data_IF_798703594352
#
_entry.id   IF_798703594352
#
_cell.length_a   1.000
_cell.length_b   1.000
_cell.length_c   1.000
_cell.angle_alpha   90.00
_cell.angle_beta   90.00
_cell.angle_gamma   90.00
#
_symmetry.space_group_name_H-M   'P 1'
#
loop_
_entity.id
_entity.type
_entity.pdbx_description
1 polymer ?
#
# COMPACT_ATOMS: atom_id res chain seq x y z
N UNK A 1 12.43 18.28 6.52
CA UNK A 1 12.04 17.81 5.04
C UNK A 1 11.98 16.33 4.97
N UNK A 2 12.93 16.03 5.64
CA UNK A 2 12.86 14.13 5.58
C UNK A 2 11.96 12.98 5.62
N UNK A 3 10.70 13.46 6.34
CA UNK A 3 9.30 12.92 7.16
C UNK A 3 8.00 12.99 5.75
N UNK A 4 8.45 13.90 4.76
CA UNK A 4 7.35 13.76 3.79
C UNK A 4 7.54 12.89 2.55
N UNK A 5 8.84 11.97 2.31
CA UNK A 5 9.08 11.22 1.18
C UNK A 5 9.42 9.83 2.21
N UNK A 6 9.40 8.77 1.34
CA UNK A 6 9.31 7.09 1.82
C UNK A 6 10.72 6.79 0.68
N UNK A 7 11.62 6.08 1.23
CA UNK A 7 12.55 5.47 0.08
C UNK A 7 11.65 4.51 -0.40
N UNK A 8 12.27 4.08 -1.72
CA UNK A 8 11.39 3.57 -2.41
C UNK A 8 12.75 2.39 -3.00
N UNK A 9 11.71 1.64 -3.62
CA UNK A 9 12.49 0.24 -3.58
C UNK A 9 13.28 0.71 -5.33
N UNK A 10 14.13 -0.17 -5.15
CA UNK A 10 15.30 -0.66 -6.90
C UNK A 10 14.87 -0.82 -7.18
N UNK A 11 14.81 -0.93 -8.69
CA UNK A 11 14.51 -2.02 -9.47
C UNK A 11 15.17 -3.32 -9.06
N UNK A 12 16.28 -3.57 -8.90
CA UNK A 12 17.15 -4.81 -8.71
C UNK A 12 16.31 -5.26 -7.68
N UNK A 13 15.77 -4.70 -6.57
CA UNK A 13 15.27 -5.08 -5.06
C UNK A 13 13.63 -5.86 -5.81
N UNK A 14 13.39 -5.35 -6.99
CA UNK A 14 12.28 -6.01 -7.36
C UNK A 14 12.15 -7.02 -8.20
N UNK A 15 13.03 -6.79 -9.08
CA UNK A 15 13.62 -7.98 -9.91
C UNK A 15 13.99 -9.42 -8.79
N UNK A 16 15.18 -9.08 -7.92
CA UNK A 16 15.51 -9.87 -6.49
C UNK A 16 14.69 -11.00 -6.01
N UNK A 17 13.60 -10.36 -5.42
CA UNK A 17 12.19 -10.20 -4.85
C UNK A 17 11.61 -11.40 -5.44
N UNK A 18 11.51 -11.25 -7.16
CA UNK A 18 10.71 -12.62 -7.97
C UNK A 18 11.69 -13.30 -8.49
N UNK A 19 12.91 -13.27 -8.07
CA UNK A 19 13.61 -14.65 -8.70
C UNK A 19 14.65 -15.00 -7.38
N UNK A 20 14.48 -14.55 -6.32
CA UNK A 20 15.30 -15.22 -5.21
C UNK A 20 14.23 -16.39 -4.32
N UNK A 21 13.38 -16.25 -4.16
CA UNK A 21 12.05 -17.20 -3.75
C UNK A 21 11.83 -18.65 -4.83
N UNK A 22 11.66 -19.69 -3.98
CA UNK A 22 11.40 -21.28 -4.50
C UNK A 22 10.18 -21.35 -4.82
N UNK A 23 9.48 -20.28 -4.50
CA UNK A 23 7.86 -21.04 -4.97
C UNK A 23 7.89 -19.40 -6.19
N UNK A 24 6.68 -20.42 -6.88
CA UNK A 24 6.23 -19.39 -8.38
C UNK A 24 5.42 -18.30 -7.80
N UNK A 25 5.69 -17.30 -8.98
CA UNK A 25 5.37 -15.86 -8.58
C UNK A 25 4.15 -15.66 -8.05
N UNK A 26 2.96 -16.50 -8.43
CA UNK A 26 1.86 -16.38 -8.21
C UNK A 26 1.91 -16.62 -6.85
N UNK A 27 2.30 -17.63 -6.25
CA UNK A 27 1.63 -17.85 -5.43
C UNK A 27 2.55 -17.10 -3.86
N UNK A 28 3.76 -16.12 -4.34
CA UNK A 28 4.39 -15.46 -3.81
C UNK A 28 3.22 -14.26 -3.75
N UNK A 29 2.71 -13.59 -4.67
CA UNK A 29 1.63 -12.84 -4.86
C UNK A 29 0.45 -12.85 -3.51
N UNK A 30 -0.01 -14.12 -3.94
CA UNK A 30 -1.17 -14.69 -3.25
C UNK A 30 -0.58 -14.73 -1.35
N UNK A 31 0.21 -15.08 -1.36
CA UNK A 31 0.81 -14.83 0.11
C UNK A 31 0.91 -13.52 0.53
N UNK A 32 1.82 -12.84 -0.65
CA UNK A 32 1.72 -11.17 -0.27
C UNK A 32 0.47 -10.76 0.13
N UNK A 33 -0.80 -10.77 -0.49
CA UNK A 33 -1.80 -10.34 -0.72
C UNK A 33 -2.71 -10.75 0.67
N UNK A 34 -2.58 -12.52 0.97
CA UNK A 34 -3.50 -12.94 1.88
C UNK A 34 -2.42 -12.24 3.29
N UNK A 35 -1.37 -12.10 3.35
CA UNK A 35 -0.48 -11.69 4.90
C UNK A 35 -0.92 -10.34 5.24
N UNK A 36 -0.88 -9.13 4.27
CA UNK A 36 -1.75 -7.81 4.18
C UNK A 36 -3.07 -8.17 4.05
N UNK A 37 -3.85 -8.81 4.13
CA UNK A 37 -5.11 -9.05 4.64
C UNK A 37 -5.33 -9.17 5.99
N UNK A 38 -4.34 -10.22 6.46
CA UNK A 38 -4.50 -10.27 7.86
C UNK A 38 -3.73 -9.39 8.65
N UNK A 39 -2.89 -8.60 8.27
CA UNK A 39 -2.30 -7.65 9.01
C UNK A 39 -3.30 -6.75 8.90
N UNK A 40 -3.99 -6.23 8.06
CA UNK A 40 -5.22 -5.76 8.57
C UNK A 40 -6.53 -5.80 9.51
N UNK A 41 -6.37 -7.48 9.16
CA UNK A 41 -7.35 -7.86 10.50
C UNK A 41 -6.85 -7.75 11.92
N UNK A 42 -6.21 -7.52 11.58
CA UNK A 42 -5.60 -8.37 13.27
C UNK A 42 -5.62 -6.77 13.98
N UNK A 43 -5.42 -5.79 13.14
CA UNK A 43 -5.24 -4.42 13.69
C UNK A 43 -6.63 -4.05 13.89
N UNK A 44 -7.79 -4.50 12.98
CA UNK A 44 -8.98 -4.24 13.18
C UNK A 44 -9.22 -5.10 14.67
N UNK A 45 -8.97 -6.07 14.82
CA UNK A 45 -9.16 -7.02 16.30
C UNK A 45 -8.76 -6.05 17.26
N UNK A 46 -7.36 -5.97 17.51
CA UNK A 46 -6.72 -4.57 18.49
C UNK A 46 -7.44 -3.49 18.34
N UNK A 47 -8.34 -3.35 17.24
CA UNK A 47 -8.78 -2.22 17.59
C UNK A 47 -7.52 -0.86 17.41
N UNK A 48 -6.94 -1.31 16.70
CA UNK A 48 -5.53 -0.30 15.98
C UNK A 48 -5.91 1.07 14.96
N UNK A 49 -5.92 2.26 15.00
CA UNK A 49 -5.82 3.08 14.03
C UNK A 49 -5.54 2.37 12.55
N UNK A 50 -6.09 3.10 11.51
CA UNK A 50 -5.77 2.79 10.36
C UNK A 50 -4.17 2.96 9.77
N UNK A 51 -3.93 4.22 10.41
CA UNK A 51 -2.01 4.53 10.15
C UNK A 51 -1.15 3.49 10.96
N UNK A 52 -1.75 2.48 11.69
CA UNK A 52 -0.32 1.82 12.56
C UNK A 52 -0.59 0.89 11.38
N UNK A 53 -1.74 0.16 10.66
CA UNK A 53 -1.64 -0.65 10.16
C UNK A 53 -1.21 -0.86 8.66
N UNK A 54 -1.59 0.08 7.73
CA UNK A 54 -0.72 0.50 6.79
C UNK A 54 0.27 0.86 7.31
N UNK A 55 1.32 1.20 8.15
CA UNK A 55 2.41 1.56 8.33
C UNK A 55 2.94 -0.37 8.76
N UNK A 56 2.28 -1.17 9.22
CA UNK A 56 2.82 -2.41 9.59
C UNK A 56 2.80 -2.80 7.95
N UNK A 57 2.03 -2.79 7.32
CA UNK A 57 1.83 -3.51 6.06
C UNK A 57 2.96 -2.70 5.16
N UNK A 58 3.35 -1.36 5.25
CA UNK A 58 4.82 -0.88 4.39
C UNK A 58 5.87 -1.26 5.11
N UNK A 59 6.39 -1.90 5.81
CA UNK A 59 7.31 -2.50 6.66
C UNK A 59 7.45 -3.72 6.11
N UNK A 60 6.64 -4.34 5.97
CA UNK A 60 6.59 -5.62 5.93
C UNK A 60 6.57 -6.20 4.55
N UNK A 61 6.21 -4.84 3.57
CA UNK A 61 6.22 -5.68 2.25
C UNK A 61 8.10 -4.86 1.77
N UNK A 62 8.24 -3.76 2.68
CA UNK A 62 10.19 -3.54 2.65
C UNK A 62 10.92 -4.45 3.11
N UNK A 63 10.50 -5.86 3.89
CA UNK A 63 11.26 -6.92 4.55
C UNK A 63 11.43 -8.18 3.82
N UNK A 64 10.24 -8.31 2.83
CA UNK A 64 10.56 -8.98 1.54
C UNK A 64 10.83 -8.40 0.26
N UNK A 65 11.17 -7.57 0.32
CA UNK A 65 12.33 -6.93 -0.82
C UNK A 65 13.67 -7.66 -0.45
N UNK A 66 13.88 -8.15 0.96
CA UNK A 66 15.21 -8.27 1.10
C UNK A 66 15.20 -9.58 1.35
N UNK A 67 14.46 -10.27 2.63
CA UNK A 67 14.11 -11.87 2.61
C UNK A 67 12.95 -12.40 1.70
N UNK A 68 13.43 -13.89 1.26
CA UNK A 68 12.29 -14.41 0.83
C UNK A 68 11.13 -15.13 2.19
N UNK A 69 9.40 -14.68 1.23
CA UNK A 69 8.96 -15.39 1.53
C UNK A 69 9.10 -16.79 2.19
N UNK A 70 8.10 -17.04 3.36
CA UNK A 70 8.78 -18.59 3.91
C UNK A 70 10.08 -18.64 4.16
N UNK A 71 10.69 -17.81 4.50
CA UNK A 71 12.59 -17.88 5.06
C UNK A 71 12.16 -18.68 6.38
N UNK A 72 11.12 -18.31 7.13
CA UNK A 72 10.76 -18.86 8.68
C UNK A 72 9.36 -19.49 8.86
N UNK A 73 9.18 -20.30 8.48
CA UNK A 73 7.90 -21.21 8.73
C UNK A 73 7.85 -21.63 10.16
N UNK A 74 6.36 -21.13 10.72
CA UNK A 74 5.67 -21.20 12.02
C UNK A 74 5.26 -22.87 12.02
N UNK A 75 6.43 -23.52 13.57
CA UNK A 75 6.15 -24.57 13.68
C UNK A 75 6.20 -24.55 15.00
N UNK A 76 5.14 -25.15 16.29
CA UNK A 76 5.35 -25.80 17.76
C UNK A 76 4.82 -24.75 18.59
N UNK A 77 3.89 -24.37 19.60
CA UNK A 77 3.63 -24.02 20.61
C UNK A 77 4.21 -22.57 21.23
N UNK A 78 3.45 -21.71 21.37
CA UNK A 78 3.97 -20.20 22.18
C UNK A 78 4.97 -20.01 22.50
N UNK A 79 5.56 -20.86 23.22
CA UNK A 79 6.81 -20.35 23.78
C UNK A 79 7.70 -20.47 22.38
N UNK A 80 7.99 -20.90 21.52
CA UNK A 80 8.57 -21.22 20.55
C UNK A 80 8.15 -19.89 19.40
N UNK A 81 6.94 -19.79 19.19
CA UNK A 81 6.57 -18.67 18.62
C UNK A 81 6.63 -17.39 19.33
N UNK A 82 6.85 -17.09 20.93
CA UNK A 82 7.31 -15.59 20.78
C UNK A 82 8.97 -15.57 20.97
N UNK A 83 9.33 -16.86 21.62
CA UNK A 83 11.32 -16.21 20.98
C UNK A 83 11.39 -15.95 19.68
N UNK A 84 10.58 -16.78 18.51
CA UNK A 84 10.88 -16.02 17.27
C UNK A 84 10.09 -14.97 16.80
N UNK A 85 9.08 -14.42 17.25
CA UNK A 85 8.52 -13.47 17.25
C UNK A 85 9.57 -12.10 17.51
N UNK A 86 10.53 -12.43 18.32
CA UNK A 86 11.65 -11.46 19.20
C UNK A 86 12.28 -11.88 17.90
N UNK A 87 12.82 -13.02 17.53
CA UNK A 87 13.54 -12.80 16.40
C UNK A 87 13.62 -12.40 15.46
N UNK A 88 12.36 -12.35 14.70
CA UNK A 88 11.93 -12.07 13.54
C UNK A 88 11.60 -10.53 13.32
N UNK A 89 11.20 -10.00 15.06
CA UNK A 89 11.38 -8.41 15.59
C UNK A 89 12.82 -8.02 14.77
N UNK A 90 13.48 -8.34 15.72
CA UNK A 90 15.04 -8.19 15.41
C UNK A 90 15.68 -8.30 14.02
N UNK A 91 15.10 -9.23 13.22
CA UNK A 91 15.37 -9.50 11.81
C UNK A 91 14.73 -8.33 10.95
N UNK A 92 13.32 -7.55 10.92
CA UNK A 92 12.81 -7.38 10.28
C UNK A 92 13.12 -5.63 10.82
N UNK A 93 13.46 -5.08 11.76
CA UNK A 93 14.24 -3.97 12.35
C UNK A 93 16.14 -3.81 11.77
N UNK A 94 16.71 -4.89 11.82
CA UNK A 94 17.89 -4.91 11.08
C UNK A 94 18.06 -5.10 9.54
N UNK A 95 16.82 -5.82 8.94
CA UNK A 95 16.50 -5.81 7.45
C UNK A 95 16.38 -4.32 6.96
N UNK A 96 15.68 -3.83 7.69
CA UNK A 96 15.27 -2.67 7.35
C UNK A 96 16.44 -1.30 7.82
N UNK A 97 16.85 -1.92 8.21
CA UNK A 97 18.84 -0.83 8.45
C UNK A 97 18.11 0.07 9.67
N UNK A 98 17.37 -0.27 10.61
CA UNK A 98 16.38 0.24 11.27
C UNK A 98 15.44 1.44 11.15
N UNK A 99 15.00 1.87 9.57
CA UNK A 99 14.27 2.88 8.99
C UNK A 99 12.48 2.57 9.25
N UNK A 100 12.36 2.56 10.54
CA UNK A 100 10.87 2.49 10.52
C UNK A 100 10.03 3.53 9.75
N UNK A 101 10.33 4.71 9.77
CA UNK A 101 9.90 5.49 8.67
C UNK A 101 8.62 5.06 7.76
N UNK A 102 7.66 5.84 7.95
CA UNK A 102 6.52 5.46 6.69
C UNK A 102 5.81 6.88 6.75
N UNK A 103 5.87 7.95 5.68
CA UNK A 103 4.94 8.85 5.49
C UNK A 103 3.49 7.83 4.66
N UNK A 104 2.10 8.45 4.50
CA UNK A 104 0.92 7.67 4.60
C UNK A 104 0.66 8.83 3.57
N UNK A 105 0.17 8.27 2.59
CA UNK A 105 -0.76 9.47 1.73
C UNK A 105 -2.22 10.19 1.75
N UNK A 106 -2.59 9.51 3.12
CA UNK A 106 -4.26 9.60 3.57
C UNK A 106 -4.55 11.00 3.66
N UNK A 107 -3.40 12.11 4.48
CA UNK A 107 -3.56 13.04 5.30
C UNK A 107 -3.24 14.14 3.82
N UNK A 108 -2.29 13.61 2.76
CA UNK A 108 -2.46 14.04 1.55
C UNK A 108 -3.57 14.37 0.83
N UNK A 109 -4.56 13.20 0.65
CA UNK A 109 -5.28 12.68 0.10
C UNK A 109 -6.78 13.80 0.53
N UNK A 110 -6.63 13.65 2.07
CA UNK A 110 -7.42 15.06 2.17
C UNK A 110 -7.23 16.32 2.08
N UNK A 111 -6.05 16.83 2.31
CA UNK A 111 -5.43 17.83 2.32
C UNK A 111 -5.72 18.29 0.26
N UNK A 112 -5.52 17.45 -0.35
CA UNK A 112 -5.98 17.60 -2.05
C UNK A 112 -7.26 17.75 -2.51
N UNK A 113 -8.31 16.86 -1.53
CA UNK A 113 -9.71 16.89 -1.91
C UNK A 113 -10.24 18.35 -1.13
N UNK A 114 -9.87 18.43 -0.43
CA UNK A 114 -10.12 20.03 0.35
C UNK A 114 -9.86 21.39 -0.82
N UNK A 115 -8.65 20.96 -1.66
CA UNK A 115 -7.37 22.49 -2.71
C UNK A 115 -8.57 22.40 -3.46
N UNK A 116 -8.90 21.08 -3.79
CA UNK A 116 -9.70 20.64 -5.07
C UNK A 116 -11.05 21.07 -5.93
N UNK A 117 -11.94 21.16 -4.35
CA UNK A 117 -13.15 21.45 -4.04
C UNK A 117 -14.24 20.87 -5.43
N UNK A 118 -14.03 19.79 -5.91
CA UNK A 118 -14.80 19.16 -6.54
C UNK A 118 -15.92 19.01 -6.85
N UNK A 119 -16.36 19.99 -7.67
CA UNK A 119 -17.75 20.91 -7.75
C UNK A 119 -18.62 19.97 -8.15
N UNK A 120 -19.76 20.20 -6.82
CA UNK A 120 -21.19 18.91 -6.69
C UNK A 120 -21.37 17.43 -6.75
N UNK A 121 -20.13 16.87 -5.57
CA UNK A 121 -19.82 15.66 -5.36
C UNK A 121 -20.23 15.96 -3.84
N UNK A 122 -20.50 15.19 -2.98
CA UNK A 122 -20.33 14.79 -1.41
C UNK A 122 -19.31 14.96 -1.09
N UNK A 123 -18.57 15.33 -0.54
CA UNK A 123 -17.44 15.41 0.24
C UNK A 123 -17.40 14.15 0.71
N UNK A 124 -18.03 13.31 1.57
CA UNK A 124 -18.00 12.38 2.42
C UNK A 124 -18.04 10.99 1.45
N UNK A 125 -18.33 11.40 0.35
CA UNK A 125 -18.39 9.65 -0.55
C UNK A 125 -17.50 10.01 -1.35
N UNK A 126 -16.97 11.33 -2.03
CA UNK A 126 -15.49 11.19 -2.96
C UNK A 126 -14.22 11.23 -1.37
N UNK A 127 -14.19 10.92 -0.11
CA UNK A 127 -13.40 10.97 0.48
C UNK A 127 -13.27 9.65 0.37
N UNK A 128 -14.72 8.79 1.11
CA UNK A 128 -14.69 7.16 1.44
C UNK A 128 -14.33 6.79 0.22
N UNK A 129 -14.36 6.85 -0.98
CA UNK A 129 -13.82 6.31 -2.06
C UNK A 129 -12.19 6.61 -2.38
N UNK A 130 -11.50 7.64 -2.33
CA UNK A 130 -9.94 7.85 -2.20
C UNK A 130 -9.30 7.08 -1.31
N UNK A 131 -10.15 7.20 0.12
CA UNK A 131 -9.62 6.38 0.95
C UNK A 131 -9.41 4.83 0.69
N UNK A 132 -10.54 4.51 0.05
CA UNK A 132 -10.79 2.91 -0.42
C UNK A 132 -9.55 2.31 -1.38
N UNK A 133 -9.33 3.29 -2.73
CA UNK A 133 -8.26 3.32 -3.43
C UNK A 133 -7.00 3.04 -2.50
N UNK A 134 -6.36 3.74 -1.58
CA UNK A 134 -5.56 3.58 -1.47
C UNK A 134 -5.14 2.86 -0.03
N UNK A 135 -6.11 2.47 0.36
CA UNK A 135 -6.18 0.98 1.36
C UNK A 135 -6.08 -0.29 0.37
N UNK A 136 -6.47 -0.21 -0.64
CA UNK A 136 -6.57 -0.89 -1.87
C UNK A 136 -5.07 -1.40 -2.59
N UNK A 137 -4.29 -0.21 -2.18
CA UNK A 137 -2.87 -0.13 -3.12
C UNK A 137 -1.85 -0.85 -2.16
N UNK A 138 -2.73 -0.93 -0.99
CA UNK A 138 -1.61 -1.59 0.07
C UNK A 138 -1.35 -3.13 -0.50
N UNK A 139 -2.34 -3.38 -1.04
CA UNK A 139 -2.95 -5.20 -1.31
C UNK A 139 -1.47 -5.24 -2.71
N UNK A 140 -1.69 -4.41 -3.61
CA UNK A 140 -1.20 -4.33 -5.06
C UNK A 140 -0.03 -5.25 -4.91
N UNK A 141 0.26 -6.18 -5.66
CA UNK A 141 1.83 -6.42 -6.12
C UNK A 141 2.17 -5.96 -6.24
N UNK A 142 2.00 -4.92 -7.74
CA UNK A 142 3.10 -3.88 -7.98
C UNK A 142 3.70 -3.43 -6.60
N UNK A 143 3.56 -3.45 -5.35
CA UNK A 143 3.88 -2.84 -4.50
C UNK A 143 3.80 -1.23 -4.58
N UNK A 144 2.72 -0.47 -5.15
CA UNK A 144 2.70 0.39 -5.33
C UNK A 144 3.37 1.83 -4.15
N UNK A 145 3.02 1.36 -2.79
CA UNK A 145 3.67 2.23 -1.26
C UNK A 145 5.12 1.63 -1.47
N UNK A 146 5.71 1.41 -2.15
CA UNK A 146 7.35 1.41 -2.13
C UNK A 146 7.65 1.34 -3.57
N UNK A 147 6.80 1.87 -4.66
CA UNK A 147 7.61 2.32 -5.76
C UNK A 147 6.90 3.68 -6.24
N UNK A 148 5.93 4.20 -5.88
CA UNK A 148 5.84 6.15 -5.78
C UNK A 148 5.81 6.31 -4.41
N UNK A 149 5.64 7.81 -4.49
CA UNK A 149 5.94 8.48 -2.92
C UNK A 149 4.30 8.44 -3.13
N UNK A 150 4.69 9.12 -1.46
CA UNK A 150 3.00 9.79 -0.65
C UNK A 150 2.16 10.61 -1.64
N UNK A 151 2.84 11.53 -1.90
CA UNK A 151 1.91 12.60 -3.03
C UNK A 151 1.41 11.86 -4.29
N UNK A 152 2.10 10.87 -5.14
CA UNK A 152 1.66 10.65 -6.56
C UNK A 152 0.31 9.02 -5.84
N UNK A 153 0.37 8.75 -4.72
CA UNK A 153 -0.22 7.60 -4.47
C UNK A 153 -1.76 8.92 -3.91
N UNK A 154 -1.75 9.68 -3.26
CA UNK A 154 -2.84 10.68 -2.90
C UNK A 154 -3.22 11.14 -4.39
N UNK A 155 -2.47 12.12 -5.07
CA UNK A 155 -3.23 12.17 -6.29
C UNK A 155 -4.02 11.02 -7.24
N UNK A 156 -3.30 10.11 -7.64
CA UNK A 156 -3.98 8.43 -8.03
C UNK A 156 -5.68 8.19 -7.53
N UNK A 157 -5.14 8.33 -6.51
CA UNK A 157 -6.39 8.05 -5.24
C UNK A 157 -7.65 9.16 -5.37
N UNK A 158 -7.23 10.06 -5.58
CA UNK A 158 -8.20 10.80 -5.78
C UNK A 158 -8.67 11.35 -6.87
N UNK A 159 -7.49 11.42 -7.97
CA UNK A 159 -8.43 11.36 -9.51
C UNK A 159 -9.34 10.20 -9.98
N UNK A 160 -9.25 8.66 -9.25
CA UNK A 160 -9.63 7.55 -9.58
C UNK A 160 -11.22 7.87 -8.59
N UNK A 161 -10.96 8.14 -7.59
CA UNK A 161 -12.57 8.82 -6.75
C UNK A 161 -13.15 9.91 -7.57
N UNK A 162 -12.90 10.89 -8.06
CA UNK A 162 -13.62 11.58 -8.37
C UNK A 162 -14.29 11.27 -9.90
N UNK A 163 -13.32 10.07 -10.66
CA UNK A 163 -14.07 9.65 -11.66
C UNK A 163 -15.37 8.40 -11.57
N UNK A 164 -14.82 7.87 -10.15
CA UNK A 164 -15.77 7.17 -10.28
C UNK A 164 -17.00 7.69 -9.47
N UNK A 165 -17.09 8.49 -8.56
CA UNK A 165 -18.40 9.47 -8.06
C UNK A 165 -19.04 10.47 -9.66
N UNK A 166 -18.36 10.52 -10.44
CA UNK A 166 -19.06 11.35 -11.78
C UNK A 166 -18.23 12.94 -11.00
N UNK A 167 -17.75 13.50 -10.69
CA UNK A 167 -17.21 14.54 -9.97
C UNK A 167 -16.41 15.75 -11.36
N UNK A 168 -17.01 16.56 -11.42
CA UNK A 168 -16.21 17.06 -12.66
C UNK A 168 -14.57 17.78 -12.24
N UNK A 169 -13.92 17.01 -12.73
CA UNK A 169 -12.67 17.84 -12.68
C UNK A 169 -12.36 18.74 -13.39
N UNK A 170 -11.08 19.37 -13.06
CA UNK A 170 -10.16 20.66 -13.98
C UNK A 170 -9.78 20.13 -15.02
N UNK A 171 -9.75 20.69 -16.38
CA UNK A 171 -9.90 20.24 -17.66
C UNK A 171 -8.37 20.55 -17.92
N UNK A 172 -7.38 21.05 -16.94
CA UNK A 172 -5.96 21.33 -16.96
C UNK A 172 -5.38 20.12 -16.26
N UNK A 173 -4.16 20.16 -16.43
CA UNK A 173 -3.27 18.83 -16.09
C UNK A 173 -2.91 19.32 -14.52
N UNK A 174 -4.19 19.13 -13.66
CA UNK A 174 -4.20 19.86 -12.45
C UNK A 174 -3.23 18.90 -11.17
N UNK A 175 -2.60 17.78 -11.42
CA UNK A 175 -2.11 16.62 -11.12
C UNK A 175 -0.59 17.16 -10.78
N UNK A 176 0.26 18.10 -11.52
CA UNK A 176 1.34 18.55 -11.74
C UNK A 176 1.21 19.77 -10.66
N UNK A 177 0.68 20.05 -10.90
CA UNK A 177 0.53 21.22 -8.95
C UNK A 177 0.81 20.28 -7.84
N UNK A 178 0.59 19.30 -8.02
CA UNK A 178 1.33 18.36 -6.80
C UNK A 178 2.16 17.33 -7.11
N UNK A 179 3.36 18.02 -7.75
CA UNK A 179 4.63 17.31 -8.47
C UNK A 179 4.35 15.45 -8.73
N UNK A 180 3.34 15.63 -9.72
CA UNK A 180 3.07 14.23 -9.78
C UNK A 180 3.30 14.48 -11.65
N UNK A 181 3.95 13.94 -12.98
CA UNK A 181 3.39 13.71 -14.08
C UNK A 181 2.78 12.35 -14.74
N UNK A 182 2.19 13.57 -15.99
CA UNK A 182 1.28 12.13 -16.76
C UNK A 182 1.53 10.92 -16.90
N UNK A 183 2.75 9.97 -16.71
CA UNK A 183 3.01 9.21 -16.79
C UNK A 183 3.33 7.98 -15.12
N UNK A 184 3.65 8.85 -14.51
CA UNK A 184 3.60 8.01 -13.45
C UNK A 184 1.99 8.29 -13.05
N UNK A 185 0.74 9.33 -12.90
CA UNK A 185 -0.13 9.14 -12.69
C UNK A 185 -1.02 8.16 -13.47
N UNK A 186 -0.93 8.36 -15.13
CA UNK A 186 -1.14 6.76 -15.57
C UNK A 186 -0.96 5.32 -15.38
N UNK A 187 -0.08 5.36 -15.35
CA UNK A 187 0.77 4.15 -14.27
C UNK A 187 -0.30 3.82 -13.07
N UNK A 188 -0.05 4.44 -12.02
CA UNK A 188 -0.72 4.53 -11.00
C UNK A 188 -2.43 4.48 -10.36
N UNK A 189 -3.23 5.50 -11.70
CA UNK A 189 -4.39 4.76 -11.83
C UNK A 189 -4.63 3.55 -12.37
N UNK A 190 -4.25 3.50 -13.45
CA UNK A 190 -4.15 1.87 -13.68
C UNK A 190 -3.77 0.63 -12.99
N UNK A 191 -2.76 0.67 -12.16
CA UNK A 191 -3.00 -0.55 -10.99
C UNK A 191 -3.38 -0.09 -10.03
N UNK A 192 -3.69 1.05 -10.07
CA UNK A 192 -4.55 1.00 -8.41
C UNK A 192 -6.24 0.53 -8.66
N UNK A 193 -6.66 0.69 -10.15
CA UNK A 193 -7.82 0.42 -10.74
C UNK A 193 -8.13 -1.28 -10.66
N UNK A 194 -6.89 -1.87 -11.39
CA UNK A 194 -6.84 -3.30 -11.04
C UNK A 194 -6.55 -3.97 -9.71
N UNK A 195 -5.91 -3.35 -9.07
CA UNK A 195 -6.15 -4.21 -7.50
C UNK A 195 -7.39 -3.66 -6.84
N UNK A 196 -8.40 -2.80 -7.20
CA UNK A 196 -9.68 -2.92 -6.77
C UNK A 196 -10.51 -3.52 -7.66
N UNK A 197 -10.45 -4.07 -9.10
CA UNK A 197 -11.53 -4.97 -9.17
C UNK A 197 -10.77 -6.36 -8.54
N UNK A 198 -9.62 -6.62 -8.52
CA UNK A 198 -9.09 -8.25 -8.06
C UNK A 198 -9.62 -8.46 -6.27
N UNK A 199 -9.79 -6.87 -5.58
CA UNK A 199 -10.12 -7.11 -4.04
C UNK A 199 -11.70 -7.51 -4.03
N UNK A 200 -12.60 -6.78 -5.51
CA UNK A 200 -13.72 -7.05 -5.81
C UNK A 200 -14.42 -8.54 -5.84
N UNK A 201 -13.61 -8.84 -6.76
CA UNK A 201 -13.87 -10.31 -7.28
C UNK A 201 -13.20 -11.31 -6.31
N UNK A 202 -11.93 -11.07 -5.04
CA UNK A 202 -11.94 -11.72 -3.83
C UNK A 202 -13.29 -11.84 -2.77
N UNK A 203 -13.54 -10.37 -2.62
CA UNK A 203 -15.07 -10.22 -1.95
C UNK A 203 -16.20 -11.33 -2.29
N UNK A 204 -16.70 -11.62 -3.62
CA UNK A 204 -17.42 -12.20 -4.28
C UNK A 204 -17.53 -13.71 -3.78
N UNK A 205 -16.02 -13.96 -4.16
CA UNK A 205 -15.37 -15.64 -4.42
C UNK A 205 -15.47 -15.72 -2.85
N UNK A 206 -15.29 -15.34 -1.86
CA UNK A 206 -15.51 -15.79 -0.35
C UNK A 206 -14.04 -16.19 0.48
N UNK A 207 -13.03 -15.94 -0.41
CA UNK A 207 -11.89 -16.89 0.03
C UNK A 207 -10.68 -15.30 0.97
#
# INVERSE_FOLDING_TARGET
MSHMTNPLATPDQLFQRRSFGALPIELQDIIFFATQCLTQSAGVLLQLPQSVTAQANVLLARYWLVEPIMSHEFSSAYHAFHTRLLALEARILYALSFDTHVALPHPLAVTYLQALEFLGAKKERIGKRAVAYLNTALLSPQMLYLTSQPNALAVAAVYNAARDVGAKMPECEWWEVFDVDREELGFLVEEAARAMDEKMDAMETGV
#
